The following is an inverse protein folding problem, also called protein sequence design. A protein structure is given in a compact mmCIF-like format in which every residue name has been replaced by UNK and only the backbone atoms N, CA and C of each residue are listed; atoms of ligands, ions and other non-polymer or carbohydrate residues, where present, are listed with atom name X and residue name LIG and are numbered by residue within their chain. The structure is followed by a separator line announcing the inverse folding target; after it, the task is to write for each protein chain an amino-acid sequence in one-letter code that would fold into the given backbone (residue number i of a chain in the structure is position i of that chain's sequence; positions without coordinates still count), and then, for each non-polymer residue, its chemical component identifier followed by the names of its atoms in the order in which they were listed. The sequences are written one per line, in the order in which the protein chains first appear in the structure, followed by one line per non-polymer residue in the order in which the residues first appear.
data_IF_712798924472
#
_entry.id   IF_712798924472
#
_cell.length_a   1.000
_cell.length_b   1.000
_cell.length_c   1.000
_cell.angle_alpha   90.00
_cell.angle_beta   90.00
_cell.angle_gamma   90.00
#
_symmetry.space_group_name_H-M   'P 1'
#
loop_
_entity.id
_entity.type
_entity.pdbx_description
1 polymer ?
#
# COMPACT_ATOMS: atom_id res chain seq x y z
N UNK A 1 -7.65 -6.40 37.61
CA UNK A 1 -8.16 -5.09 37.67
C UNK A 1 -9.75 -5.27 38.15
N UNK A 2 -9.90 -4.28 39.67
CA UNK A 2 -10.64 -4.22 39.86
C UNK A 2 -12.23 -3.73 39.31
N UNK A 3 -13.20 -4.54 39.67
CA UNK A 3 -14.75 -3.73 39.01
C UNK A 3 -14.72 -2.02 38.54
N UNK A 4 -14.23 -1.61 39.29
CA UNK A 4 -14.04 -0.10 39.45
C UNK A 4 -12.95 0.58 38.24
N UNK A 5 -11.76 -0.05 38.78
CA UNK A 5 -10.99 0.25 37.69
C UNK A 5 -11.14 -0.19 35.82
N UNK A 6 -11.70 -1.43 35.81
CA UNK A 6 -12.68 -1.53 34.75
C UNK A 6 -13.82 -0.52 34.26
N UNK A 7 -14.50 0.18 34.76
CA UNK A 7 -15.96 1.14 34.95
C UNK A 7 -15.28 2.32 34.25
N UNK A 8 -14.06 2.74 35.69
CA UNK A 8 -13.15 4.34 35.05
C UNK A 8 -12.14 3.99 33.80
N UNK A 9 -12.13 2.67 33.00
CA UNK A 9 -11.57 2.35 31.49
C UNK A 9 -13.08 2.88 30.98
N UNK A 10 -14.10 1.66 31.25
CA UNK A 10 -15.09 1.60 30.43
C UNK A 10 -15.82 3.52 29.90
N UNK A 11 -15.60 4.19 30.96
CA UNK A 11 -16.16 5.74 31.37
C UNK A 11 -15.29 6.09 30.34
N UNK A 12 -14.10 6.36 30.31
CA UNK A 12 -12.95 6.93 29.46
C UNK A 12 -12.89 6.40 28.20
N UNK A 13 -13.59 5.57 27.82
CA UNK A 13 -13.75 5.09 26.03
C UNK A 13 -15.73 5.17 25.64
N UNK A 14 -16.31 5.82 26.41
CA UNK A 14 -17.65 5.63 25.90
C UNK A 14 -17.55 7.73 25.44
N UNK A 15 -17.97 7.94 24.41
CA UNK A 15 -18.26 8.93 23.71
C UNK A 15 -19.80 9.00 23.23
N UNK A 16 -20.30 10.72 23.50
CA UNK A 16 -21.49 10.91 23.00
C UNK A 16 -22.35 10.15 23.49
N UNK A 17 -22.91 9.50 22.81
CA UNK A 17 -24.25 8.81 23.04
C UNK A 17 -24.05 7.46 23.88
N UNK A 18 -23.20 6.39 23.78
CA UNK A 18 -23.21 5.66 24.92
C UNK A 18 -22.43 6.22 26.34
N UNK A 19 -21.67 7.79 26.35
CA UNK A 19 -21.17 8.26 27.76
C UNK A 19 -22.74 8.73 28.24
N UNK A 20 -23.94 9.18 26.89
CA UNK A 20 -24.63 9.59 28.09
C UNK A 20 -25.62 8.56 28.72
N UNK A 21 -25.66 7.82 27.96
CA UNK A 21 -26.57 6.26 28.42
C UNK A 21 -26.46 5.89 29.54
N UNK A 22 -25.20 5.99 30.20
CA UNK A 22 -24.53 5.33 31.52
C UNK A 22 -24.66 6.82 32.52
N UNK A 23 -24.48 8.23 32.18
CA UNK A 23 -24.17 9.40 33.01
C UNK A 23 -24.93 9.09 34.45
N UNK A 24 -26.27 8.12 33.71
CA UNK A 24 -26.94 8.46 35.34
C UNK A 24 -26.23 7.77 36.84
N UNK A 25 -25.25 6.52 36.24
CA UNK A 25 -24.87 5.63 36.80
C UNK A 25 -23.23 6.57 37.44
N UNK A 26 -23.18 6.09 38.99
CA UNK A 26 -22.37 6.28 40.22
C UNK A 26 -21.03 5.06 39.89
N UNK A 27 -19.97 5.64 39.53
CA UNK A 27 -18.79 5.56 39.81
C UNK A 27 -18.29 4.66 41.22
N UNK A 28 -18.77 3.02 40.57
CA UNK A 28 -19.12 2.01 41.86
C UNK A 28 -19.18 0.97 41.02
N UNK A 29 -18.38 -0.43 41.91
CA UNK A 29 -18.11 -1.61 41.60
C UNK A 29 -19.53 -2.31 41.48
N UNK A 30 -20.54 -1.87 42.13
CA UNK A 30 -21.91 -2.46 41.92
C UNK A 30 -22.54 -2.41 40.41
N UNK A 31 -22.33 -1.06 40.02
CA UNK A 31 -22.88 -0.73 38.82
C UNK A 31 -22.32 -0.76 37.52
N UNK A 32 -21.10 -1.25 37.39
CA UNK A 32 -20.52 -1.50 36.23
C UNK A 32 -20.94 -2.64 35.96
N UNK A 33 -21.79 -3.55 36.15
CA UNK A 33 -22.28 -4.60 35.41
C UNK A 33 -23.75 -3.99 34.18
N UNK A 34 -24.68 -2.90 35.44
CA UNK A 34 -25.69 -2.31 35.25
C UNK A 34 -25.41 -1.33 33.61
N UNK A 35 -24.10 -0.89 33.98
CA UNK A 35 -23.49 0.13 32.62
C UNK A 35 -23.28 -0.73 31.80
N UNK A 36 -22.39 -2.38 31.71
CA UNK A 36 -22.59 -3.22 30.54
C UNK A 36 -24.09 -3.57 29.95
N UNK A 37 -25.13 -3.49 31.02
CA UNK A 37 -26.39 -4.31 30.65
C UNK A 37 -27.11 -3.04 29.84
N UNK A 38 -26.87 -1.78 30.24
CA UNK A 38 -27.37 -0.64 29.42
C UNK A 38 -26.89 -0.33 28.15
N UNK A 39 -25.77 -0.44 28.10
CA UNK A 39 -24.44 -0.36 26.82
C UNK A 39 -25.43 -1.91 25.42
N UNK A 40 -25.26 -3.31 26.23
CA UNK A 40 -25.23 -3.92 25.19
C UNK A 40 -27.06 -4.07 24.92
N UNK A 41 -27.92 -3.42 25.65
CA UNK A 41 -29.52 -3.31 25.59
C UNK A 41 -29.46 -2.33 24.43
N UNK A 42 -28.84 -0.99 24.33
CA UNK A 42 -29.07 -0.33 23.24
C UNK A 42 -28.14 -0.48 22.16
N UNK A 43 -26.89 -1.34 22.30
CA UNK A 43 -25.33 -0.96 21.28
C UNK A 43 -25.80 -2.14 20.78
N UNK A 44 -25.91 -2.76 21.42
CA UNK A 44 -25.62 -4.29 21.40
C UNK A 44 -26.61 -5.28 19.84
N UNK A 45 -27.02 -4.62 19.34
CA UNK A 45 -27.86 -5.34 18.37
C UNK A 45 -27.23 -5.37 17.37
N UNK A 46 -26.46 -7.03 17.54
CA UNK A 46 -25.87 -7.61 16.56
C UNK A 46 -26.29 -7.27 14.69
N UNK A 47 -27.63 -7.72 14.61
CA UNK A 47 -28.18 -7.44 13.49
C UNK A 47 -27.97 -6.31 12.63
N UNK A 48 -28.04 -5.31 13.66
CA UNK A 48 -27.57 -3.90 13.64
C UNK A 48 -26.13 -3.46 12.94
N UNK A 49 -25.52 -4.24 13.60
CA UNK A 49 -23.87 -4.01 13.49
C UNK A 49 -23.80 -5.08 12.12
N UNK A 50 -24.19 -6.03 11.83
CA UNK A 50 -23.86 -6.74 11.24
C UNK A 50 -24.14 -5.84 9.85
N UNK A 51 -25.61 -5.33 9.78
CA UNK A 51 -25.83 -4.54 8.67
C UNK A 51 -25.11 -3.29 8.30
N UNK A 52 -24.30 -3.03 9.98
CA UNK A 52 -23.49 -1.52 9.58
C UNK A 52 -22.38 -1.94 8.64
N UNK A 53 -21.72 -3.03 9.08
CA UNK A 53 -20.18 -3.74 8.31
C UNK A 53 -20.91 -4.40 6.90
N UNK A 54 -21.87 -4.70 6.25
CA UNK A 54 -22.61 -4.83 5.38
C UNK A 54 -22.77 -3.64 4.63
N UNK A 55 -23.11 -2.51 4.73
CA UNK A 55 -22.93 -1.35 4.21
C UNK A 55 -21.74 -0.61 4.31
N UNK A 56 -21.45 -0.56 5.13
CA UNK A 56 -19.81 -0.27 4.82
C UNK A 56 -19.00 -0.26 4.07
N UNK A 57 -18.93 -1.99 3.69
CA UNK A 57 -18.23 -2.60 2.73
C UNK A 57 -19.01 -2.16 1.13
N UNK A 58 -20.08 -2.32 0.80
CA UNK A 58 -20.75 -1.86 -0.18
C UNK A 58 -20.63 0.10 -0.41
N UNK A 59 -20.20 0.68 0.15
CA UNK A 59 -19.65 2.12 0.12
C UNK A 59 -18.23 2.01 0.07
N UNK A 60 -17.77 1.35 -0.21
CA UNK A 60 -16.07 1.51 -0.40
C UNK A 60 -15.87 1.99 -1.81
N UNK A 61 -15.21 2.93 -1.66
CA UNK A 61 -14.52 3.63 -2.93
C UNK A 61 -14.48 2.85 -4.26
N UNK A 62 -14.30 3.35 -5.67
CA UNK A 62 -13.58 2.89 -6.59
C UNK A 62 -11.92 3.05 -6.25
N UNK A 63 -11.59 1.55 -6.53
CA UNK A 63 -9.78 2.24 -6.36
C UNK A 63 -9.24 2.51 -7.70
N UNK A 64 -8.65 3.28 -7.66
CA UNK A 64 -7.20 3.77 -8.74
C UNK A 64 -6.50 3.27 -8.63
N UNK A 65 -5.42 3.04 -9.70
CA UNK A 65 -4.34 2.81 -10.09
C UNK A 65 -3.33 2.66 -8.97
N UNK A 66 -3.36 3.59 -7.59
CA UNK A 66 -2.54 4.13 -6.64
C UNK A 66 -2.76 3.13 -5.29
N UNK A 67 -1.07 2.95 -5.22
CA UNK A 67 -1.09 1.94 -3.96
C UNK A 67 -2.06 2.43 -2.94
N UNK A 68 -1.57 3.82 -2.28
CA UNK A 68 -2.48 4.09 -1.34
C UNK A 68 -3.79 3.79 -1.08
N UNK A 69 -4.49 3.85 -1.88
CA UNK A 69 -5.65 3.96 -2.18
C UNK A 69 -5.94 2.37 -1.92
N UNK A 70 -5.26 1.22 -2.98
CA UNK A 70 -5.28 -0.01 -3.10
C UNK A 70 -5.20 -0.57 -1.53
N UNK A 71 -4.12 0.13 -0.28
CA UNK A 71 -3.60 -0.35 0.58
C UNK A 71 -4.95 0.04 1.77
N UNK A 72 -5.38 1.13 1.07
CA UNK A 72 -6.60 1.74 2.36
C UNK A 72 -7.76 0.87 2.29
N UNK A 73 -8.49 0.69 1.24
CA UNK A 73 -9.04 -0.65 0.70
C UNK A 73 -9.21 -2.08 1.38
N UNK A 74 -7.86 -2.09 1.18
CA UNK A 74 -7.70 -3.69 1.37
C UNK A 74 -7.63 -3.64 3.42
N UNK A 75 -7.16 -2.49 4.07
CA UNK A 75 -7.32 -2.53 5.34
C UNK A 75 -8.56 -2.26 5.64
N UNK A 76 -9.25 -1.47 5.37
CA UNK A 76 -10.79 -1.26 5.27
C UNK A 76 -11.87 -2.48 5.49
N UNK A 77 -11.75 -3.17 4.17
CA UNK A 77 -12.13 -4.51 4.00
C UNK A 77 -11.87 -6.17 4.93
N UNK A 78 -10.29 -5.78 5.14
CA UNK A 78 -9.60 -6.62 6.36
C UNK A 78 -10.49 -6.45 7.78
N UNK A 79 -10.68 -5.07 7.96
CA UNK A 79 -11.47 -4.49 9.28
C UNK A 79 -12.75 -5.20 9.30
N UNK A 80 -13.30 -5.18 8.54
CA UNK A 80 -15.33 -5.70 8.26
C UNK A 80 -15.30 -7.00 8.30
N UNK A 81 -14.32 -7.43 7.40
CA UNK A 81 -14.33 -8.92 7.55
C UNK A 81 -14.04 -9.48 9.10
N UNK A 82 -12.97 -8.64 9.78
CA UNK A 82 -12.76 -9.14 10.82
C UNK A 82 -14.31 -9.10 12.06
N UNK A 83 -14.40 -8.12 12.04
CA UNK A 83 -15.44 -7.44 12.87
C UNK A 83 -16.91 -8.31 12.40
N UNK A 84 -17.26 -8.74 10.99
CA UNK A 84 -18.13 -9.73 11.15
C UNK A 84 -18.10 -11.25 11.58
N UNK A 85 -16.77 -11.83 11.41
CA UNK A 85 -15.92 -13.17 12.08
C UNK A 85 -15.89 -13.23 13.81
N UNK A 86 -16.37 -11.79 14.21
CA UNK A 86 -16.34 -11.56 15.64
C UNK A 86 -17.56 -11.60 16.14
N UNK A 87 -18.85 -11.54 14.93
CA UNK A 87 -20.18 -11.68 15.61
C UNK A 87 -20.55 -12.92 14.93
N UNK A 88 -19.95 -13.89 14.53
CA UNK A 88 -19.93 -14.98 14.27
C UNK A 88 -20.61 -15.26 12.42
N UNK A 89 -20.15 -14.49 11.85
CA UNK A 89 -20.51 -14.73 10.54
C UNK A 89 -19.29 -14.68 9.91
N UNK A 90 -19.91 -16.30 8.64
CA UNK A 90 -18.84 -16.81 8.29
C UNK A 90 -18.68 -16.25 6.55
N UNK A 91 -17.48 -16.25 6.02
CA UNK A 91 -17.36 -15.63 5.01
C UNK A 91 -17.87 -16.34 3.72
N UNK A 92 -18.03 -17.36 3.61
CA UNK A 92 -19.45 -18.73 2.50
C UNK A 92 -20.89 -17.40 2.78
N UNK A 93 -21.15 -17.18 4.14
CA UNK A 93 -22.56 -16.32 3.83
C UNK A 93 -22.98 -15.01 3.09
N UNK A 94 -22.09 -14.11 2.66
CA UNK A 94 -21.78 -12.66 2.54
C UNK A 94 -20.72 -13.01 0.88
N UNK A 95 -19.99 -13.95 0.86
CA UNK A 95 -18.36 -14.04 0.05
C UNK A 95 -19.23 -14.10 -1.49
N UNK A 96 -20.30 -15.02 -1.64
CA UNK A 96 -20.96 -15.03 -2.97
C UNK A 96 -21.17 -13.59 -4.10
N UNK A 97 -22.39 -12.69 -2.60
CA UNK A 97 -22.45 -11.82 -3.26
C UNK A 97 -21.45 -10.44 -3.19
N UNK A 98 -20.83 -10.32 -2.13
CA UNK A 98 -19.97 -9.18 -2.28
C UNK A 98 -18.66 -9.24 -2.73
N UNK A 99 -17.93 -10.49 -2.79
CA UNK A 99 -16.90 -11.03 -3.93
C UNK A 99 -17.32 -10.42 -5.22
N UNK A 100 -18.06 -10.47 -6.16
CA UNK A 100 -18.37 -9.71 -7.02
C UNK A 100 -18.20 -8.23 -7.13
N UNK A 101 -18.69 -7.26 -6.10
CA UNK A 101 -18.94 -6.34 -5.79
C UNK A 101 -17.25 -5.61 -5.67
N UNK A 102 -16.45 -5.88 -4.66
CA UNK A 102 -15.64 -5.57 -4.41
C UNK A 102 -14.50 -5.74 -5.59
N UNK A 103 -15.03 -7.08 -6.23
CA UNK A 103 -13.84 -7.35 -7.65
C UNK A 103 -13.91 -5.70 -8.84
N UNK A 104 -15.21 -5.31 -8.75
CA UNK A 104 -15.79 -3.88 -9.60
C UNK A 104 -15.02 -2.89 -9.16
N UNK A 105 -14.82 -2.81 -7.74
CA UNK A 105 -14.07 -1.88 -7.28
C UNK A 105 -12.70 -1.70 -7.44
N UNK A 106 -12.02 -3.19 -7.75
CA UNK A 106 -10.67 -2.96 -7.97
C UNK A 106 -10.07 -2.38 -9.52
N UNK A 107 -8.81 -1.68 -9.81
CA UNK A 107 -8.30 -1.85 -10.97
C UNK A 107 -8.48 -3.20 -11.67
N UNK A 108 -9.07 -2.78 -13.01
CA UNK A 108 -8.95 -3.51 -13.97
C UNK A 108 -7.58 -4.67 -14.19
N UNK A 109 -6.18 -4.28 -13.63
CA UNK A 109 -5.10 -5.18 -13.59
C UNK A 109 -5.14 -6.59 -12.88
N UNK A 110 -6.09 -6.04 -11.59
CA UNK A 110 -6.19 -7.42 -10.39
C UNK A 110 -7.25 -8.13 -10.89
N UNK A 111 -8.01 -7.64 -11.58
CA UNK A 111 -9.74 -8.50 -11.56
C UNK A 111 -9.35 -9.18 -12.69
N UNK A 112 -8.09 -8.92 -13.96
CA UNK A 112 -8.06 -9.87 -14.94
C UNK A 112 -7.52 -11.01 -15.18
N UNK A 113 -7.01 -12.03 -13.83
CA UNK A 113 -6.28 -12.36 -13.58
C UNK A 113 -6.75 -13.66 -13.00
N UNK A 114 -7.80 -13.90 -12.25
CA UNK A 114 -8.03 -14.51 -10.72
C UNK A 114 -9.64 -14.70 -11.20
N UNK A 115 -10.14 -16.22 -11.02
CA UNK A 115 -11.32 -16.72 -10.71
C UNK A 115 -11.24 -16.79 -9.09
N UNK A 116 -11.48 -15.90 -8.76
CA UNK A 116 -11.23 -15.66 -6.79
C UNK A 116 -13.01 -16.10 -6.35
N UNK A 117 -13.34 -16.82 -5.85
CA UNK A 117 -14.99 -17.56 -5.47
C UNK A 117 -14.40 -17.16 -3.65
N UNK A 118 -13.53 -16.56 -2.79
CA UNK A 118 -12.93 -17.05 -1.85
C UNK A 118 -12.62 -15.50 -1.09
N UNK A 119 -13.31 -15.18 -0.06
CA UNK A 119 -12.91 -13.78 0.30
C UNK A 119 -12.01 -13.44 1.00
N UNK A 120 -10.89 -14.33 1.31
CA UNK A 120 -9.69 -14.80 1.87
C UNK A 120 -8.31 -15.00 0.66
N UNK A 121 -8.84 -15.92 -0.17
CA UNK A 121 -8.22 -15.61 -1.33
C UNK A 121 -8.20 -14.26 -2.17
N UNK A 122 -9.40 -13.76 -2.16
CA UNK A 122 -9.29 -12.23 -2.54
C UNK A 122 -8.56 -11.33 -1.94
N UNK A 123 -8.58 -11.51 -0.53
CA UNK A 123 -7.44 -10.79 0.27
C UNK A 123 -6.49 -10.78 -0.01
N UNK A 124 -5.59 -11.92 -0.03
CA UNK A 124 -4.73 -12.23 -0.25
C UNK A 124 -4.20 -12.11 -1.53
N UNK A 125 -4.50 -12.06 -2.73
CA UNK A 125 -4.50 -11.83 -4.08
C UNK A 125 -4.13 -10.21 -4.00
N UNK A 126 -4.87 -9.13 -3.13
CA UNK A 126 -4.91 -7.54 -2.89
C UNK A 126 -3.66 -7.69 -2.45
N UNK A 127 -3.38 -8.17 -1.20
CA UNK A 127 -2.52 -8.19 -0.98
C UNK A 127 -0.60 -8.49 -1.72
N UNK A 128 -1.04 -9.49 -2.49
CA UNK A 128 0.14 -9.75 -3.29
C UNK A 128 0.82 -8.53 -4.53
N UNK A 129 -0.75 -8.15 -4.72
CA UNK A 129 -0.39 -7.51 -5.66
C UNK A 129 0.05 -5.57 -5.41
N UNK A 130 -0.30 -5.59 -3.68
CA UNK A 130 0.28 -4.30 -3.32
C UNK A 130 1.89 -3.89 -2.76
N UNK A 131 2.38 -5.44 -3.04
CA UNK A 131 3.78 -5.40 -2.67
C UNK A 131 4.64 -5.03 -3.99
N UNK A 132 4.28 -5.27 -5.08
CA UNK A 132 4.94 -4.64 -6.01
C UNK A 132 4.79 -3.39 -6.54
N UNK A 133 3.54 -2.72 -6.01
CA UNK A 133 3.23 -1.55 -6.38
C UNK A 133 3.72 -0.61 -5.48
N UNK A 134 3.88 -0.88 -4.19
CA UNK A 134 4.56 0.08 -2.68
C UNK A 134 6.19 0.25 -3.33
N UNK A 135 6.66 -0.78 -3.54
CA UNK A 135 7.67 -1.03 -4.23
C UNK A 135 8.35 0.16 -5.16
N UNK A 136 7.67 -0.29 -6.44
CA UNK A 136 7.55 0.86 -7.92
C UNK A 136 7.60 2.39 -7.12
N UNK A 137 6.39 2.62 -6.45
CA UNK A 137 6.37 4.21 -5.60
C UNK A 137 7.77 4.46 -5.25
N UNK A 138 8.12 3.69 -4.30
CA UNK A 138 8.94 4.14 -3.82
C UNK A 138 10.10 4.57 -4.28
N UNK A 139 10.83 3.72 -5.32
CA UNK A 139 11.62 3.94 -6.73
C UNK A 139 11.50 4.90 -7.30
N UNK A 140 10.07 5.81 -7.76
CA UNK A 140 9.90 6.82 -8.57
C UNK A 140 10.29 8.23 -6.91
N UNK A 141 9.91 7.81 -6.03
CA UNK A 141 10.53 9.32 -5.16
C UNK A 141 11.58 9.50 -5.13
N UNK A 142 12.51 8.49 -5.32
CA UNK A 142 14.06 8.21 -5.21
C UNK A 142 14.52 8.95 -7.02
N UNK A 143 13.95 8.59 -7.79
CA UNK A 143 14.20 9.43 -8.90
C UNK A 143 14.16 10.99 -8.94
N UNK A 144 12.72 10.98 -8.63
CA UNK A 144 12.46 12.28 -8.18
C UNK A 144 13.58 13.51 -7.55
N UNK A 145 14.00 12.83 -6.43
CA UNK A 145 15.41 12.98 -5.85
C UNK A 145 16.67 13.61 -6.51
N UNK A 146 16.88 12.81 -7.44
CA UNK A 146 17.99 12.86 -8.16
C UNK A 146 18.18 13.71 -9.55
N UNK A 147 16.75 14.28 -9.50
CA UNK A 147 16.63 15.56 -10.41
C UNK A 147 17.49 16.50 -10.36
N UNK A 148 17.63 16.97 -8.95
CA UNK A 148 17.93 17.96 -8.80
C UNK A 148 19.91 18.27 -9.19
N UNK A 149 20.00 18.86 -10.73
CA UNK A 149 21.22 18.69 -11.21
C UNK A 149 22.35 19.72 -9.69
N UNK A 150 23.53 19.19 -9.59
CA UNK A 150 24.64 19.81 -8.55
C UNK A 150 24.81 20.91 -10.03
N UNK A 151 24.28 22.19 -9.79
CA UNK A 151 25.31 23.27 -10.22
C UNK A 151 26.48 23.54 -10.09
N UNK A 152 27.36 23.15 -10.86
CA UNK A 152 29.04 23.01 -10.33
C UNK A 152 29.54 24.27 -10.00
N UNK A 153 29.33 24.92 -9.13
CA UNK A 153 30.05 25.90 -8.61
C UNK A 153 31.16 25.79 -8.54
N UNK A 154 32.58 25.66 -8.74
CA UNK A 154 34.07 25.66 -8.78
C UNK A 154 34.32 26.14 -7.35
N UNK A 155 34.56 25.25 -6.36
CA UNK A 155 35.81 25.53 -5.43
C UNK A 155 36.16 24.36 -5.52
N UNK A 156 37.47 24.35 -5.90
CA UNK A 156 38.40 23.22 -6.04
C UNK A 156 39.34 23.56 -4.19
N UNK A 157 39.07 22.94 -3.63
CA UNK A 157 40.33 23.11 -2.21
C UNK A 157 41.58 22.15 -2.56
N UNK A 158 42.50 23.09 -3.23
CA UNK A 158 43.64 22.52 -3.62
C UNK A 158 44.50 21.78 -2.64
N UNK A 159 45.08 21.11 -2.55
CA UNK A 159 45.44 20.29 -1.67
C UNK A 159 47.50 20.28 -2.29
N UNK A 160 48.39 19.87 -1.50
CA UNK A 160 49.94 20.12 -1.69
C UNK A 160 50.35 18.98 -3.06
N UNK A 161 49.66 17.76 -2.98
CA UNK A 161 49.77 16.97 -4.15
C UNK A 161 49.89 17.59 -5.38
N UNK A 162 49.34 18.58 -6.06
CA UNK A 162 49.01 19.06 -7.03
C UNK A 162 49.92 19.70 -8.14
N UNK A 163 50.82 20.20 -7.37
CA UNK A 163 52.05 20.61 -7.68
C UNK A 163 53.69 19.68 -7.79
N UNK A 164 53.41 18.02 -7.91
CA UNK A 164 53.85 17.95 -8.39
C UNK A 164 53.90 16.80 -9.94
N UNK A 165 52.59 16.81 -10.53
CA UNK A 165 52.20 15.94 -11.84
C UNK A 165 52.19 17.11 -12.93
N UNK A 166 53.30 17.09 -13.71
CA UNK A 166 53.30 18.08 -14.95
C UNK A 166 52.04 18.05 -15.67
N UNK A 167 51.55 18.81 -16.35
CA UNK A 167 50.44 18.80 -16.90
C UNK A 167 50.30 18.64 -18.05
N UNK A 168 49.08 17.54 -18.80
CA UNK A 168 48.67 17.44 -19.37
C UNK A 168 46.90 16.77 -19.25
N UNK A 169 47.02 18.23 -19.40
CA UNK A 169 45.43 18.35 -20.18
C UNK A 169 44.56 17.82 -21.03
N UNK A 170 44.07 16.56 -21.16
CA UNK A 170 43.09 15.85 -22.08
C UNK A 170 41.89 15.35 -21.40
N UNK A 171 41.17 16.60 -21.68
CA UNK A 171 39.74 16.89 -21.33
C UNK A 171 39.22 16.11 -22.56
N UNK A 172 38.74 14.66 -22.87
CA UNK A 172 38.41 13.82 -23.93
C UNK A 172 36.96 13.75 -23.70
N UNK A 173 36.18 14.35 -24.15
CA UNK A 173 34.79 13.83 -23.84
C UNK A 173 34.36 12.32 -23.76
N UNK A 174 34.16 11.70 -22.97
CA UNK A 174 33.23 10.02 -22.94
C UNK A 174 32.57 9.97 -24.18
N UNK A 175 32.72 9.75 -25.11
CA UNK A 175 31.86 8.43 -25.90
C UNK A 175 31.61 7.33 -25.40
N UNK A 176 30.52 7.00 -25.65
CA UNK A 176 30.16 5.77 -24.91
C UNK A 176 30.77 4.55 -26.84
N UNK A 177 30.55 3.29 -25.97
CA UNK A 177 31.06 2.30 -27.22
C UNK A 177 29.67 1.73 -27.06
N UNK A 178 29.37 0.87 -28.34
CA UNK A 178 28.74 0.45 -28.92
C UNK A 178 28.63 -0.90 -28.48
N UNK A 179 27.88 -1.40 -27.71
CA UNK A 179 27.90 -2.71 -27.23
C UNK A 179 27.21 -3.72 -28.25
N UNK A 180 27.43 -3.83 -29.43
CA UNK A 180 26.88 -4.82 -30.51
C UNK A 180 28.18 -4.36 -31.32
N UNK A 181 28.65 -3.42 -32.02
CA UNK A 181 29.83 -3.42 -33.02
C UNK A 181 31.04 -2.70 -32.45
N UNK A 182 31.12 -2.34 -31.37
CA UNK A 182 32.41 -1.69 -30.54
C UNK A 182 32.84 -0.49 -30.91
N UNK A 183 32.26 0.54 -32.43
CA UNK A 183 32.49 1.39 -32.05
C UNK A 183 32.07 2.70 -31.37
N UNK A 184 33.03 4.24 -31.77
CA UNK A 184 32.39 5.17 -31.01
C UNK A 184 31.22 5.44 -30.94
N UNK A 185 29.81 5.02 -30.75
CA UNK A 185 28.83 5.63 -30.57
C UNK A 185 27.84 4.44 -29.81
N UNK A 186 26.39 5.45 -29.38
CA UNK A 186 25.01 5.00 -28.90
C UNK A 186 24.71 3.65 -29.34
N UNK A 187 24.87 2.60 -28.63
CA UNK A 187 24.26 0.93 -29.62
C UNK A 187 23.01 1.56 -30.02
N UNK A 188 21.68 2.57 -29.72
CA UNK A 188 20.69 2.76 -30.30
C UNK A 188 20.73 3.32 -31.55
N UNK A 189 21.95 3.97 -31.99
CA UNK A 189 22.87 4.66 -33.56
C UNK A 189 23.47 4.05 -33.99
N UNK A 190 23.28 2.34 -34.48
CA UNK A 190 24.72 1.61 -35.05
C UNK A 190 23.74 1.59 -35.97
N UNK A 191 24.36 2.32 -37.17
CA UNK A 191 24.09 1.46 -38.73
C UNK A 191 25.08 0.87 -39.07
N UNK A 192 25.64 0.02 -37.84
CA UNK A 192 25.71 -1.65 -39.01
C UNK A 192 25.04 -2.23 -39.07
N UNK A 193 23.86 -2.16 -37.85
CA UNK A 193 23.62 -3.01 -37.40
C UNK A 193 21.45 -2.19 -37.62
N UNK A 194 20.97 -2.46 -38.41
CA UNK A 194 19.67 -1.44 -38.91
C UNK A 194 18.57 -2.17 -38.36
N UNK A 195 18.90 -3.95 -38.66
CA UNK A 195 17.38 -4.66 -38.27
C UNK A 195 17.17 -5.30 -36.73
N UNK A 196 16.44 -4.57 -35.82
CA UNK A 196 16.26 -5.11 -34.37
C UNK A 196 16.11 -6.45 -34.32
N UNK A 197 16.03 -6.99 -35.21
CA UNK A 197 15.97 -8.85 -34.73
C UNK A 197 17.25 -9.07 -34.94
N UNK A 198 18.35 -8.76 -35.38
CA UNK A 198 19.83 -8.93 -34.84
C UNK A 198 20.39 -8.63 -33.68
N UNK A 199 19.57 -7.55 -33.59
CA UNK A 199 19.75 -6.91 -31.95
C UNK A 199 19.72 -7.86 -30.98
N UNK A 200 18.45 -8.87 -31.50
CA UNK A 200 17.56 -9.83 -30.11
C UNK A 200 19.06 -10.91 -30.39
N UNK A 201 19.21 -11.79 -31.54
CA UNK A 201 20.21 -12.77 -31.74
C UNK A 201 21.58 -12.84 -31.55
N UNK A 202 22.29 -11.11 -31.06
CA UNK A 202 23.12 -11.38 -30.60
C UNK A 202 23.69 -10.74 -29.01
N UNK A 203 22.57 -10.82 -28.56
CA UNK A 203 21.86 -11.38 -27.17
C UNK A 203 22.11 -12.58 -26.39
N UNK A 204 21.29 -13.29 -27.59
CA UNK A 204 21.41 -14.72 -26.82
C UNK A 204 22.56 -15.19 -27.22
N UNK A 205 23.28 -15.18 -28.25
CA UNK A 205 24.71 -15.68 -28.46
C UNK A 205 25.64 -15.79 -27.33
N UNK A 206 25.91 -14.72 -26.87
CA UNK A 206 26.87 -13.28 -25.14
C UNK A 206 26.81 -14.45 -24.32
N UNK A 207 25.30 -15.77 -24.08
CA UNK A 207 24.96 -16.13 -22.61
C UNK A 207 25.39 -17.62 -22.64
#
# INVERSE_FOLDING_TARGET
MSSIDKFNYLHSLLERTASRSIHGLTLSDSNYKAAVDILHERFGNTHQIISAHMYELLKIPNCSDDSAQLRFMYDKISVIIRGLESLGVKAQQYGSFLIPVIMSKLPSDICLQKDVWDIQKLLDVIKGELQPREISDTVKVNEQGRNRHPSYSSHQKSTASSLLVGDRNQNKPWIPHCAFCNEEHFSSSCEKIKDINKHRDIYYETK
#
